data_IF_987036787298
#
_entry.id   IF_987036787298
#
_cell.length_a   1.000
_cell.length_b   1.000
_cell.length_c   1.000
_cell.angle_alpha   90.00
_cell.angle_beta   90.00
_cell.angle_gamma   90.00
#
_symmetry.space_group_name_H-M   'P 1'
#
loop_
_entity.id
_entity.type
_entity.pdbx_description
1 polymer ?
#
# COMPACT_ATOMS: atom_id res chain seq x y z
N UNK A 1 -0.04 6.06 1.87
CA UNK A 1 1.26 5.57 2.94
C UNK A 1 0.56 5.80 4.23
N UNK A 2 0.66 4.81 5.17
CA UNK A 2 2.04 4.53 5.14
C UNK A 2 1.98 3.35 4.43
N UNK A 3 0.67 2.58 4.20
CA UNK A 3 0.35 0.88 3.04
C UNK A 3 -0.22 0.33 3.56
N UNK A 4 -0.78 0.22 5.00
CA UNK A 4 -1.80 -1.11 5.46
C UNK A 4 -3.03 -1.40 4.72
N UNK A 5 -3.56 -0.64 3.77
CA UNK A 5 -4.27 -0.52 2.81
C UNK A 5 -4.08 -1.62 1.81
N UNK A 6 -2.43 -1.17 1.41
CA UNK A 6 -2.03 -1.74 0.19
C UNK A 6 -1.62 -3.16 0.95
N UNK A 7 -1.01 -3.40 1.95
CA UNK A 7 -0.52 -4.72 2.27
C UNK A 7 -1.82 -5.75 2.13
N UNK A 8 -2.78 -5.17 3.16
CA UNK A 8 -4.11 -5.62 3.13
C UNK A 8 -4.74 -6.44 1.80
N UNK A 9 -4.57 -5.29 0.78
CA UNK A 9 -4.90 -5.61 -0.29
C UNK A 9 -4.31 -6.68 -1.23
N UNK A 10 -3.24 -6.54 -1.05
CA UNK A 10 -2.17 -7.57 -1.96
C UNK A 10 -2.22 -8.69 -0.77
N UNK A 11 -3.01 -8.97 0.23
CA UNK A 11 -2.92 -10.85 0.71
C UNK A 11 -4.63 -10.66 0.41
N UNK A 12 -5.16 -10.71 -0.08
CA UNK A 12 -6.77 -10.62 -0.15
C UNK A 12 -6.66 -10.62 -1.98
N UNK A 13 -5.55 -10.21 -2.62
CA UNK A 13 -5.83 -10.07 -3.95
C UNK A 13 -5.35 -11.74 -4.52
N UNK A 14 -6.21 -12.45 -5.45
CA UNK A 14 -6.19 -13.42 -6.20
C UNK A 14 -4.30 -13.69 -6.95
N UNK A 15 -3.91 -14.81 -6.52
CA UNK A 15 -2.53 -15.30 -7.73
C UNK A 15 -2.84 -14.59 -8.86
N UNK A 16 -1.29 -13.90 -9.47
CA UNK A 16 -1.40 -12.95 -10.83
C UNK A 16 -1.67 -12.14 -10.91
N UNK A 17 -2.34 -11.67 -9.33
CA UNK A 17 -2.90 -10.09 -9.33
C UNK A 17 -1.59 -8.93 -9.74
N UNK A 18 -1.99 -7.94 -10.01
CA UNK A 18 -0.81 -6.84 -9.82
C UNK A 18 -1.38 -5.77 -8.86
N UNK A 19 -1.05 -5.33 -7.89
CA UNK A 19 -1.10 -3.92 -7.14
C UNK A 19 -0.60 -2.60 -7.31
N UNK A 20 -0.62 -1.71 -8.13
CA UNK A 20 -0.21 -0.33 -8.02
C UNK A 20 -0.39 0.28 -6.80
N UNK A 21 0.45 0.48 -5.92
CA UNK A 21 0.53 1.22 -4.57
C UNK A 21 0.97 2.55 -5.25
N UNK A 22 -0.24 3.94 -5.04
CA UNK A 22 0.67 5.31 -5.35
C UNK A 22 0.26 5.76 -4.22
N UNK A 23 1.38 7.06 -4.03
CA UNK A 23 1.18 8.16 -2.98
C UNK A 23 1.57 9.50 -3.48
N UNK A 24 1.36 10.44 -3.61
CA UNK A 24 1.49 11.92 -4.26
C UNK A 24 2.72 12.62 -3.15
N UNK A 25 2.53 12.53 -1.83
CA UNK A 25 3.76 12.89 -1.25
C UNK A 25 4.93 12.19 -1.44
N UNK A 26 6.04 12.64 -1.49
CA UNK A 26 7.21 11.94 -2.11
C UNK A 26 8.28 11.06 -0.61
N UNK A 27 7.72 12.36 0.73
CA UNK A 27 7.99 11.41 2.12
C UNK A 27 7.57 10.23 2.18
N UNK A 28 6.09 10.22 1.92
CA UNK A 28 5.25 9.24 2.22
C UNK A 28 5.04 8.66 1.52
N UNK A 29 5.47 8.76 0.19
CA UNK A 29 6.24 7.24 -0.72
C UNK A 29 7.28 6.73 -0.64
N UNK A 30 8.27 6.93 0.03
CA UNK A 30 9.28 7.02 0.19
C UNK A 30 9.02 5.35 1.91
N UNK A 31 7.80 5.94 2.41
CA UNK A 31 7.45 5.07 3.26
C UNK A 31 6.59 3.91 3.09
N UNK A 32 5.85 4.57 1.99
CA UNK A 32 4.86 3.03 1.36
C UNK A 32 5.75 2.20 0.72
N UNK A 33 7.00 2.53 0.05
CA UNK A 33 8.21 1.58 -0.70
C UNK A 33 8.47 1.32 0.30
N UNK A 34 9.23 1.60 1.57
CA UNK A 34 9.60 0.82 2.20
C UNK A 34 8.50 -0.20 3.00
N UNK A 35 7.66 -0.05 3.68
CA UNK A 35 6.32 -1.01 3.62
C UNK A 35 6.36 -2.09 3.11
N UNK A 36 6.67 -1.67 1.39
CA UNK A 36 5.86 -2.53 0.42
C UNK A 36 7.14 -3.51 0.12
N UNK A 37 8.39 -3.44 0.59
CA UNK A 37 9.63 -3.66 0.26
C UNK A 37 9.86 -5.14 1.88
N UNK A 38 9.08 -4.44 2.71
CA UNK A 38 9.02 -5.33 3.65
C UNK A 38 7.91 -6.19 3.69
N UNK A 39 7.13 -6.09 3.08
CA UNK A 39 6.05 -7.34 2.98
C UNK A 39 6.73 -8.42 1.57
N UNK A 40 7.67 -8.08 0.88
CA UNK A 40 8.41 -8.72 -0.15
C UNK A 40 7.39 -9.52 -1.29
N UNK A 41 6.06 -8.90 -1.32
CA UNK A 41 5.20 -9.48 -2.88
C UNK A 41 5.86 -8.74 -3.90
N UNK A 42 6.53 -9.54 -5.15
CA UNK A 42 7.17 -9.67 -6.18
C UNK A 42 5.65 -8.52 -6.89
N UNK A 43 4.43 -8.85 -6.97
CA UNK A 43 3.40 -8.59 -7.74
C UNK A 43 3.13 -7.09 -7.11
N UNK A 44 3.85 -6.04 -6.23
CA UNK A 44 3.17 -4.54 -6.00
C UNK A 44 4.46 -3.82 -6.89
N UNK A 45 3.75 -2.83 -7.46
CA UNK A 45 4.80 -1.35 -8.09
C UNK A 45 4.39 -0.77 -7.00
N UNK A 46 5.34 0.03 -6.67
CA UNK A 46 5.14 1.75 -5.81
C UNK A 46 5.15 2.71 -7.08
N UNK A 47 4.52 3.51 -6.88
CA UNK A 47 4.80 4.87 -7.64
C UNK A 47 4.50 6.50 -7.02
N UNK A 48 4.75 6.97 -7.48
CA UNK A 48 5.00 8.49 -7.00
C UNK A 48 4.53 9.20 -7.53
N UNK A 49 3.30 10.10 -7.85
CA UNK A 49 2.32 10.40 -9.02
C UNK A 49 1.42 11.37 -8.38
N UNK A 50 1.21 12.78 -9.35
CA UNK A 50 -0.61 13.09 -8.69
C UNK A 50 -1.18 11.87 -10.17
N UNK A 51 -2.84 11.76 -9.16
CA UNK A 51 -4.11 10.92 -9.92
C UNK A 51 -3.73 11.42 -11.36
N UNK A 52 -4.02 12.83 -11.80
CA UNK A 52 -4.38 13.16 -13.27
C UNK A 52 -3.63 12.55 -14.32
N UNK A 53 -1.66 12.40 -13.51
CA UNK A 53 -1.02 11.91 -14.16
C UNK A 53 -1.18 9.80 -14.80
N UNK A 54 -2.48 9.23 -14.40
CA UNK A 54 -2.79 8.06 -14.54
C UNK A 54 -3.70 8.54 -15.95
N UNK A 55 -4.45 9.13 -15.58
CA UNK A 55 -5.62 9.90 -16.98
C UNK A 55 -5.16 10.02 -18.16
N UNK A 56 -3.81 10.45 -18.06
CA UNK A 56 -2.37 10.65 -19.54
C UNK A 56 -2.31 9.13 -19.97
N UNK A 57 -2.47 8.32 -19.33
CA UNK A 57 -2.03 6.62 -19.95
C UNK A 57 -3.02 5.90 -20.30
N UNK A 58 -2.61 5.08 -21.27
CA UNK A 58 -3.51 4.00 -21.49
C UNK A 58 -3.82 3.04 -20.68
N UNK A 59 -3.42 2.46 -19.31
CA UNK A 59 -3.40 1.98 -18.18
C UNK A 59 -5.17 1.54 -17.56
N UNK A 60 -5.36 0.60 -18.02
CA UNK A 60 -6.77 0.21 -17.01
C UNK A 60 -6.97 -0.53 -15.94
N UNK A 61 -7.11 -0.56 -15.07
CA UNK A 61 -7.29 -1.19 -13.44
C UNK A 61 -8.87 -2.34 -13.51
N UNK A 62 -9.29 -3.13 -12.75
CA UNK A 62 -10.14 -3.66 -12.87
C UNK A 62 -10.88 -3.30 -11.38
N UNK A 63 -10.11 -2.89 -10.31
CA UNK A 63 -10.43 -2.25 -9.03
C UNK A 63 -9.43 -0.82 -8.88
N UNK A 64 -10.30 -0.29 -7.90
CA UNK A 64 -9.37 1.34 -7.70
C UNK A 64 -9.85 1.62 -6.51
N UNK A 65 -8.58 1.42 -5.36
CA UNK A 65 -9.12 1.81 -3.63
C UNK A 65 -8.81 3.38 -4.03
N UNK A 66 -9.51 4.34 -3.67
CA UNK A 66 -9.36 5.71 -3.60
C UNK A 66 -9.79 6.08 -2.24
N UNK A 67 -8.32 5.78 -1.47
CA UNK A 67 -8.21 6.64 -0.06
C UNK A 67 -7.78 7.89 -0.30
N UNK A 68 -9.07 8.75 -0.45
CA UNK A 68 -8.42 10.37 -0.68
C UNK A 68 -8.41 10.99 0.91
N UNK A 69 -7.33 12.25 0.53
CA UNK A 69 -7.51 12.84 1.57
C UNK A 69 -9.10 14.01 1.96
N UNK A 70 -8.87 13.83 3.50
CA UNK A 70 -10.16 14.38 4.26
C UNK A 70 -9.83 15.36 5.45
N UNK A 71 -10.95 15.64 5.65
CA UNK A 71 -10.79 16.50 6.85
C UNK A 71 -10.16 16.26 8.35
N UNK A 72 -10.17 14.70 8.03
CA UNK A 72 -9.60 14.27 9.28
C UNK A 72 -10.42 13.84 10.66
N UNK A 73 -11.41 13.89 10.46
CA UNK A 73 -11.98 13.39 11.99
C UNK A 73 -11.59 12.59 12.92
N UNK A 74 -11.44 10.86 11.84
CA UNK A 74 -11.13 10.13 12.36
C UNK A 74 -9.68 10.30 13.73
N UNK A 75 -8.66 11.32 13.16
CA UNK A 75 -7.50 11.56 13.87
C UNK A 75 -8.02 12.39 14.75
N UNK A 76 -9.10 13.14 15.83
CA UNK A 76 -9.17 13.73 16.55
C UNK A 76 -8.85 13.39 18.02
N UNK A 77 -8.63 11.85 17.98
CA UNK A 77 -8.29 11.15 18.66
C UNK A 77 -6.41 10.85 19.35
N UNK A 78 -5.98 11.31 18.16
CA UNK A 78 -4.38 10.94 18.70
C UNK A 78 -3.47 12.02 18.36
N UNK A 79 -4.17 12.88 17.27
CA UNK A 79 -3.66 14.31 16.74
C UNK A 79 -4.31 15.48 16.88
N UNK A 80 -3.70 16.58 18.24
CA UNK A 80 -4.62 17.53 18.29
C UNK A 80 -4.46 18.47 17.39
N UNK A 81 -3.36 18.39 16.45
CA UNK A 81 -3.38 19.47 15.09
C UNK A 81 -4.80 19.50 14.67
N UNK A 82 -5.01 18.01 14.24
CA UNK A 82 -6.32 17.75 13.41
C UNK A 82 -7.33 17.95 14.01
N UNK A 83 -7.49 18.21 15.17
CA UNK A 83 -8.87 19.30 15.36
C UNK A 83 -8.72 20.81 15.38
N UNK A 84 -7.23 21.20 15.44
CA UNK A 84 -7.52 23.04 15.27
C UNK A 84 -7.14 22.94 13.47
N UNK A 85 -7.10 22.47 12.80
CA UNK A 85 -6.93 22.20 11.09
C UNK A 85 -8.28 22.50 10.99
N UNK A 86 -9.15 21.42 11.43
CA UNK A 86 -10.41 21.38 11.24
C UNK A 86 -11.40 22.55 11.48
N UNK A 87 -11.86 22.83 9.71
CA UNK A 87 -13.03 23.72 9.64
C UNK A 87 -14.42 23.52 8.58
N UNK A 88 -15.44 23.55 8.78
CA UNK A 88 -16.51 23.62 7.61
C UNK A 88 -15.59 23.69 6.53
N UNK A 89 -15.24 25.23 6.47
CA UNK A 89 -14.80 25.51 4.73
C UNK A 89 -14.01 24.63 4.70
N UNK A 90 -12.92 23.69 5.70
CA UNK A 90 -11.69 22.55 5.44
C UNK A 90 -12.71 21.46 4.89
N UNK A 91 -13.63 21.19 5.21
CA UNK A 91 -14.44 20.01 5.15
C UNK A 91 -14.96 20.01 3.73
N UNK A 92 -15.38 21.54 3.16
CA UNK A 92 -16.07 21.71 1.74
C UNK A 92 -14.48 21.32 0.60
N UNK A 93 -13.62 22.28 1.09
CA UNK A 93 -12.09 22.00 0.82
C UNK A 93 -11.63 20.62 0.18
N UNK A 94 -12.10 20.05 1.18
CA UNK A 94 -11.37 18.52 1.21
C UNK A 94 -12.64 17.87 -0.03
N UNK A 95 -14.22 18.08 -0.08
CA UNK A 95 -14.87 17.36 -0.79
C UNK A 95 -14.54 17.17 -2.30
N UNK A 96 -14.42 19.00 -2.72
CA UNK A 96 -14.21 19.28 -3.98
C UNK A 96 -12.84 18.56 -4.23
N UNK A 97 -12.03 18.64 -3.41
CA UNK A 97 -10.51 17.84 -3.94
C UNK A 97 -10.60 16.49 -3.92
N UNK A 98 -11.64 16.22 -3.44
CA UNK A 98 -11.89 14.51 -3.72
C UNK A 98 -12.51 14.09 -5.12
N UNK A 99 -13.45 14.87 -5.38
CA UNK A 99 -14.48 15.21 -6.75
C UNK A 99 -13.27 14.90 -7.69
N UNK A 100 -12.25 15.99 -7.96
CA UNK A 100 -11.14 16.13 -8.36
C UNK A 100 -10.74 15.06 -8.73
N UNK A 101 -9.96 14.35 -7.40
CA UNK A 101 -9.54 13.06 -7.53
C UNK A 101 -9.88 12.03 -8.44
N UNK A 102 -11.35 12.00 -8.30
CA UNK A 102 -12.56 11.04 -8.45
C UNK A 102 -12.38 10.56 -9.99
N UNK A 103 -12.87 12.37 -10.44
CA UNK A 103 -12.60 12.44 -11.73
C UNK A 103 -11.35 12.10 -12.62
N UNK A 104 -10.31 12.08 -11.82
CA UNK A 104 -9.14 12.38 -12.70
C UNK A 104 -8.41 10.92 -12.76
N UNK A 105 -8.97 9.62 -11.84
CA UNK A 105 -9.15 8.14 -11.63
C UNK A 105 -10.48 7.46 -12.72
N UNK A 106 -11.15 7.73 -12.70
CA UNK A 106 -12.36 7.36 -13.35
C UNK A 106 -12.04 6.78 -14.68
N UNK A 107 -11.38 7.73 -15.54
CA UNK A 107 -11.20 6.84 -16.99
C UNK A 107 -10.80 5.69 -16.69
N UNK A 108 -9.33 5.47 -15.88
CA UNK A 108 -8.31 4.15 -15.64
C UNK A 108 -9.09 2.94 -14.59
N UNK A 109 -10.06 3.21 -14.53
CA UNK A 109 -11.38 2.17 -14.19
C UNK A 109 -12.03 1.52 -15.09
N UNK A 110 -11.75 0.69 -15.47
CA UNK A 110 -12.36 -0.26 -17.04
C UNK A 110 -14.13 -0.10 -16.79
N UNK A 111 -14.96 -0.27 -17.75
CA UNK A 111 -16.34 -0.36 -17.80
C UNK A 111 -16.63 -1.77 -17.02
N UNK A 112 -17.67 -1.74 -16.07
CA UNK A 112 -17.57 -2.38 -14.71
C UNK A 112 -16.92 -3.17 -13.58
N UNK A 113 -15.97 -2.37 -13.85
CA UNK A 113 -14.35 -2.62 -12.76
C UNK A 113 -15.46 -1.60 -11.15
N UNK A 114 -14.72 -2.29 -10.29
CA UNK A 114 -14.91 -1.41 -8.64
C UNK A 114 -14.19 -0.83 -8.31
N UNK A 115 -15.01 0.33 -8.27
CA UNK A 115 -13.84 1.85 -7.09
C UNK A 115 -14.61 1.44 -5.77
N UNK A 116 -13.67 1.14 -4.87
CA UNK A 116 -13.41 1.20 -3.35
C UNK A 116 -13.74 3.11 -2.70
N UNK A 117 -14.16 3.39 -2.60
CA UNK A 117 -13.84 4.63 -2.19
C UNK A 117 -13.93 5.00 -0.84
N UNK A 118 -12.76 5.87 -0.25
CA UNK A 118 -12.30 5.56 1.41
C UNK A 118 -12.75 6.94 2.09
N UNK A 119 -12.44 7.29 3.33
CA UNK A 119 -11.87 8.12 4.08
C UNK A 119 -12.03 7.98 5.63
N UNK A 120 -11.22 8.92 6.37
CA UNK A 120 -10.77 9.10 7.53
C UNK A 120 -11.78 9.74 8.75
N UNK A 121 -12.76 10.37 7.70
CA UNK A 121 -13.90 11.43 8.43
C UNK A 121 -15.06 10.87 8.26
N UNK A 122 -16.05 11.49 9.22
CA UNK A 122 -17.44 11.03 9.58
C UNK A 122 -18.32 12.25 9.14
N UNK A 123 -18.00 13.16 8.48
CA UNK A 123 -19.05 14.17 7.76
C UNK A 123 -19.93 12.99 6.74
N UNK A 124 -20.99 14.09 6.43
CA UNK A 124 -21.88 13.28 5.14
C UNK A 124 -21.34 13.63 4.21
N UNK A 125 -21.26 15.48 4.31
CA UNK A 125 -20.27 16.10 2.71
C UNK A 125 -19.29 15.26 2.03
N UNK A 126 -18.10 14.97 3.16
CA UNK A 126 -17.31 13.86 2.65
C UNK A 126 -17.17 12.76 2.04
N UNK A 127 -18.68 12.44 2.75
CA UNK A 127 -18.94 10.34 2.20
C UNK A 127 -19.85 10.42 1.37
N UNK A 128 -21.43 10.41 1.91
CA UNK A 128 -22.67 9.75 1.41
C UNK A 128 -22.86 10.98 0.43
N UNK A 129 -22.67 12.41 0.20
CA UNK A 129 -22.93 13.27 -0.65
C UNK A 129 -22.24 13.12 -1.67
N UNK A 130 -20.49 12.89 -2.00
CA UNK A 130 -19.57 12.29 -2.69
C UNK A 130 -19.66 11.25 -3.13
N UNK A 131 -20.55 10.22 -2.44
CA UNK A 131 -21.36 8.78 -3.02
C UNK A 131 -22.07 8.38 -4.10
N UNK A 132 -23.32 9.83 -3.14
CA UNK A 132 -24.28 10.49 -4.60
C UNK A 132 -23.95 11.09 -6.06
N UNK A 133 -22.81 11.57 -5.59
CA UNK A 133 -22.28 12.79 -6.27
C UNK A 133 -21.50 11.39 -7.81
N UNK A 134 -20.97 10.47 -6.86
CA UNK A 134 -20.01 9.90 -7.89
C UNK A 134 -21.04 8.55 -8.78
N UNK A 135 -22.45 8.69 -7.84
CA UNK A 135 -23.12 7.82 -8.58
C UNK A 135 -23.79 8.91 -10.50
N UNK A 136 -23.99 10.22 -9.51
CA UNK A 136 -24.45 10.57 -10.71
C UNK A 136 -23.70 11.41 -12.18
N UNK A 137 -23.09 11.55 -11.61
CA UNK A 137 -21.82 12.35 -12.23
C UNK A 137 -20.79 11.32 -13.38
N UNK A 138 -20.53 10.48 -12.47
CA UNK A 138 -19.53 9.59 -13.07
C UNK A 138 -20.10 8.07 -13.60
N UNK A 139 -22.00 8.11 -13.37
CA UNK A 139 -22.50 6.61 -14.03
C UNK A 139 -21.97 5.56 -13.14
N UNK A 140 -21.44 5.28 -11.51
CA UNK A 140 -21.96 4.64 -11.02
C UNK A 140 -22.96 4.18 -10.33
N UNK A 141 -22.96 2.76 -9.95
CA UNK A 141 -23.97 1.59 -8.94
C UNK A 141 -23.35 1.40 -7.59
N UNK A 142 -24.40 1.30 -6.46
CA UNK A 142 -23.32 0.88 -4.98
C UNK A 142 -23.61 -0.30 -5.55
N UNK A 143 -22.63 -1.33 -4.32
CA UNK A 143 -22.44 -2.35 -4.90
C UNK A 143 -22.33 -2.87 -3.24
N UNK A 144 -23.34 -3.35 -3.00
CA UNK A 144 -23.48 -4.12 -1.12
C UNK A 144 -23.01 -4.91 -1.04
N UNK A 145 -21.82 -4.69 -0.16
CA UNK A 145 -21.12 -5.62 0.79
C UNK A 145 -21.60 -6.08 2.29
N UNK A 146 -21.80 -7.56 2.25
CA UNK A 146 -22.16 -8.50 3.37
C UNK A 146 -21.29 -7.70 4.43
N UNK A 147 -21.83 -7.61 5.81
CA UNK A 147 -21.37 -7.33 6.92
C UNK A 147 -22.46 -7.90 7.89
N UNK A 148 -21.19 -8.59 8.85
CA UNK A 148 -22.21 -9.10 10.00
C UNK A 148 -22.05 -8.27 11.26
N UNK A 149 -23.57 -8.66 12.02
CA UNK A 149 -23.97 -7.51 12.99
C UNK A 149 -23.10 -7.50 14.21
N UNK A 150 -22.13 -8.12 14.40
CA UNK A 150 -21.52 -8.52 15.50
C UNK A 150 -19.60 -7.57 14.90
N UNK A 151 -19.59 -6.95 13.73
CA UNK A 151 -18.80 -6.20 13.51
C UNK A 151 -19.45 -4.87 14.05
N UNK A 152 -20.36 -4.22 14.56
CA UNK A 152 -21.42 -2.80 14.23
C UNK A 152 -20.88 -1.90 13.49
N UNK A 153 -20.64 -2.20 12.35
CA UNK A 153 -20.54 -1.57 11.26
C UNK A 153 -21.77 -0.74 11.18
N UNK A 154 -21.87 0.76 11.14
CA UNK A 154 -23.18 1.42 11.35
C UNK A 154 -23.31 1.80 9.72
N UNK A 155 -25.08 2.44 8.89
CA UNK A 155 -24.89 2.80 8.20
C UNK A 155 -25.24 4.50 8.04
N UNK A 156 -25.68 5.10 7.18
CA UNK A 156 -25.73 6.73 6.76
C UNK A 156 -26.38 7.23 7.99
N UNK A 157 -25.46 8.50 8.01
CA UNK A 157 -25.63 9.62 8.87
C UNK A 157 -26.48 10.93 8.01
N UNK A 158 -26.72 10.66 6.34
CA UNK A 158 -27.23 11.63 5.71
C UNK A 158 -28.99 11.05 6.04
N UNK A 159 -29.42 12.01 6.31
CA UNK A 159 -31.37 12.04 5.71
C UNK A 159 -31.37 11.34 4.98
N UNK A 160 -32.69 10.80 4.84
CA UNK A 160 -33.33 10.08 3.68
C UNK A 160 -32.31 9.25 2.95
N UNK A 161 -31.35 8.63 3.05
CA UNK A 161 -30.42 8.15 2.15
C UNK A 161 -30.48 6.59 2.49
N UNK A 162 -30.93 5.69 1.89
CA UNK A 162 -31.47 4.38 1.58
C UNK A 162 -30.34 3.33 1.16
N UNK A 163 -29.48 3.69 0.29
CA UNK A 163 -28.43 2.78 -0.17
C UNK A 163 -27.24 2.31 1.43
N UNK A 164 -26.78 1.55 1.33
CA UNK A 164 -25.68 1.33 2.08
C UNK A 164 -24.58 1.90 2.15
N UNK A 165 -24.28 1.78 3.52
CA UNK A 165 -22.85 2.53 3.23
C UNK A 165 -22.13 1.89 4.61
N UNK A 166 -20.67 2.22 5.14
CA UNK A 166 -20.09 1.30 5.68
C UNK A 166 -19.20 2.39 6.64
N UNK A 167 -19.91 2.53 8.15
CA UNK A 167 -19.08 3.56 8.94
C UNK A 167 -18.33 2.61 9.60
N UNK A 168 -17.28 2.83 10.21
CA UNK A 168 -16.45 2.43 11.52
C UNK A 168 -16.08 3.34 12.20
N UNK A 169 -17.00 3.53 13.21
CA UNK A 169 -17.20 4.42 14.34
C UNK A 169 -16.31 4.15 15.22
N UNK A 170 -15.29 4.82 15.76
CA UNK A 170 -14.54 5.02 16.98
C UNK A 170 -15.65 4.73 18.61
N UNK A 171 -15.66 3.80 19.77
CA UNK A 171 -16.34 3.64 20.54
C UNK A 171 -17.78 2.71 19.97
N UNK A 172 -18.50 2.24 18.87
CA UNK A 172 -19.26 1.78 18.54
C UNK A 172 -18.55 0.36 17.86
N UNK A 173 -17.72 0.52 16.38
CA UNK A 173 -16.83 -0.41 15.98
C UNK A 173 -15.95 -0.46 16.62
N UNK A 174 -14.62 -1.57 16.33
CA UNK A 174 -13.06 -1.85 17.17
C UNK A 174 -12.34 -1.21 16.06
N UNK A 175 -12.45 0.38 15.61
CA UNK A 175 -11.55 1.21 14.87
C UNK A 175 -10.88 1.98 15.26
N UNK A 176 -10.34 2.75 14.26
CA UNK A 176 -9.90 4.19 14.79
C UNK A 176 -10.81 5.29 13.61
N UNK A 177 -11.93 4.62 12.84
CA UNK A 177 -12.45 5.47 12.19
C UNK A 177 -12.17 5.53 10.38
N UNK A 178 -13.20 5.08 10.30
CA UNK A 178 -13.50 4.99 8.73
C UNK A 178 -14.53 5.09 8.01
N UNK A 179 -14.88 5.04 6.66
CA UNK A 179 -16.22 5.28 6.02
C UNK A 179 -15.22 4.49 4.60
N UNK A 180 -15.83 3.62 4.16
CA UNK A 180 -15.84 2.86 2.86
C UNK A 180 -17.46 2.92 2.35
N UNK A 181 -17.37 2.87 0.76
CA UNK A 181 -18.13 2.63 -0.11
C UNK A 181 -17.40 1.57 -1.35
N UNK A 182 -18.61 0.80 -1.46
CA UNK A 182 -18.00 0.12 -2.98
C UNK A 182 -18.84 0.55 -4.34
N UNK A 183 -18.50 0.92 -5.39
CA UNK A 183 -19.41 1.27 -6.52
C UNK A 183 -19.02 0.72 -7.69
N UNK A 184 -19.18 0.40 -8.36
CA UNK A 184 -19.21 -0.47 -9.91
C UNK A 184 -19.29 0.64 -10.64
N UNK A 185 -18.59 0.89 -11.46
CA UNK A 185 -18.49 1.40 -13.01
C UNK A 185 -19.70 1.16 -13.62
N UNK A 186 -20.81 1.35 -14.71
CA UNK A 186 -21.77 0.92 -15.14
C UNK A 186 -20.90 0.61 -16.97
N UNK A 187 -21.52 0.02 -17.37
CA UNK A 187 -21.05 -0.64 -18.39
C UNK A 187 -22.06 -0.84 -19.54
N UNK A 188 -22.22 -0.32 -20.63
CA UNK A 188 -22.85 -0.65 -21.67
C UNK A 188 -22.12 -1.97 -22.92
N UNK A 189 -21.58 -2.96 -22.59
CA UNK A 189 -20.52 -3.56 -22.96
C UNK A 189 -19.98 -4.76 -22.00
N UNK A 190 -19.36 -5.83 -22.94
CA UNK A 190 -18.92 -6.46 -22.08
C UNK A 190 -17.34 -6.29 -21.58
N UNK A 191 -17.22 -5.76 -20.61
CA UNK A 191 -15.69 -5.69 -19.88
C UNK A 191 -14.51 -5.90 -20.68
N UNK A 192 -13.92 -5.82 -20.74
CA UNK A 192 -12.42 -6.19 -21.30
C UNK A 192 -11.55 -6.93 -20.18
N UNK A 193 -10.96 -7.84 -20.13
CA UNK A 193 -10.07 -8.06 -18.84
C UNK A 193 -8.41 -7.48 -18.97
N UNK A 194 -7.95 -7.02 -18.07
CA UNK A 194 -6.69 -6.66 -18.07
C UNK A 194 -6.18 -7.59 -18.08
N UNK A 195 -4.79 -7.66 -18.79
CA UNK A 195 -3.70 -8.80 -18.92
C UNK A 195 -3.22 -8.63 -17.89
N UNK A 196 -2.70 -8.83 -16.44
CA UNK A 196 -1.70 -8.35 -15.92
C UNK A 196 -0.75 -8.51 -16.11
N UNK A 197 0.05 -9.82 -16.41
CA UNK A 197 1.87 -9.40 -16.77
C UNK A 197 2.02 -8.35 -17.81
N UNK A 198 0.83 -8.12 -18.46
CA UNK A 198 1.64 -6.51 -19.40
C UNK A 198 1.51 -5.34 -18.47
N UNK A 199 0.55 -5.01 -17.07
CA UNK A 199 0.68 -3.75 -16.81
C UNK A 199 2.06 -3.26 -16.08
N UNK A 200 3.29 -4.13 -15.94
CA UNK A 200 4.36 -3.62 -15.52
C UNK A 200 5.18 -3.05 -16.29
N UNK A 201 5.23 -3.90 -17.56
CA UNK A 201 5.70 -2.73 -18.75
C UNK A 201 5.07 -2.15 -19.50
N UNK A 202 3.99 -2.18 -19.71
CA UNK A 202 3.19 -0.87 -19.72
C UNK A 202 3.81 0.50 -19.11
N UNK A 203 3.64 0.09 -17.90
CA UNK A 203 3.86 1.37 -16.90
C UNK A 203 4.99 1.99 -17.18
N UNK A 204 6.11 1.18 -17.48
CA UNK A 204 7.31 1.57 -17.86
C UNK A 204 7.46 2.54 -19.01
N UNK A 205 6.41 2.58 -20.11
CA UNK A 205 6.15 3.02 -21.20
C UNK A 205 5.98 4.31 -21.24
N UNK A 206 5.58 5.21 -20.17
CA UNK A 206 5.29 6.64 -19.82
C UNK A 206 6.51 6.76 -18.44
N UNK A 207 7.13 8.25 -18.87
CA UNK A 207 8.34 8.42 -18.02
C UNK A 207 8.41 9.50 -17.11
N UNK A 208 6.78 10.10 -16.95
CA UNK A 208 6.60 10.48 -16.74
C UNK A 208 5.67 10.58 -15.13
N UNK A 209 5.41 8.77 -15.50
CA UNK A 209 5.51 7.57 -14.45
C UNK A 209 6.08 7.62 -13.31
N UNK A 210 6.34 8.17 -11.93
CA UNK A 210 7.66 7.80 -11.13
C UNK A 210 7.40 6.21 -10.80
N UNK A 211 7.99 5.65 -11.15
CA UNK A 211 7.93 4.14 -10.64
C UNK A 211 9.35 4.20 -9.58
N UNK A 212 8.87 4.27 -8.36
CA UNK A 212 9.75 3.93 -7.47
C UNK A 212 9.86 2.36 -7.28
N UNK A 213 9.57 1.51 -7.45
CA UNK A 213 9.72 -0.29 -7.30
C UNK A 213 8.55 -0.58 -8.39
N UNK A 214 8.93 -1.71 -9.24
CA UNK A 214 8.42 -2.63 -9.94
C UNK A 214 8.41 -3.79 -9.71
N UNK A 215 8.20 -3.85 -7.79
CA UNK A 215 8.51 -5.05 -7.24
C UNK A 215 9.36 -6.60 -7.20
N UNK A 216 10.44 -6.01 -8.10
CA UNK A 216 11.42 -7.16 -8.54
C UNK A 216 12.55 -6.52 -7.64
N UNK A 217 12.66 -7.76 -7.17
CA UNK A 217 14.08 -7.92 -5.76
C UNK A 217 15.55 -7.75 -6.66
N UNK A 218 15.79 -6.33 -6.39
CA UNK A 218 17.54 -6.06 -7.41
C UNK A 218 18.56 -6.08 -6.93
N UNK A 219 19.57 -6.25 -6.73
CA UNK A 219 20.75 -6.18 -6.29
C UNK A 219 21.16 -4.57 -6.29
N UNK A 220 21.84 -3.86 -5.21
CA UNK A 220 22.61 -2.64 -5.40
C UNK A 220 23.61 -2.66 -6.36
N UNK A 221 24.31 -1.71 -6.47
CA UNK A 221 25.41 -1.32 -7.37
C UNK A 221 26.05 -0.39 -6.83
N UNK A 222 27.61 -0.44 -6.28
CA UNK A 222 28.37 0.55 -5.78
C UNK A 222 29.34 0.42 -6.41
N UNK A 223 29.90 1.28 -7.54
CA UNK A 223 30.97 1.26 -8.58
C UNK A 223 30.64 -0.42 -9.35
N UNK A 224 31.71 -1.42 -9.00
CA UNK A 224 32.35 -2.17 -8.93
C UNK A 224 31.35 -3.67 -8.28
N UNK A 225 30.70 -3.26 -7.23
CA UNK A 225 30.09 -4.30 -6.62
C UNK A 225 28.95 -4.45 -6.75
N UNK A 226 28.64 -5.74 -6.89
CA UNK A 226 27.22 -6.13 -6.77
C UNK A 226 26.78 -6.47 -5.21
N UNK A 227 26.04 -5.84 -4.44
CA UNK A 227 25.91 -5.83 -3.34
C UNK A 227 23.96 -6.69 -3.17
N UNK A 228 23.80 -7.64 -2.63
CA UNK A 228 22.37 -8.04 -2.23
C UNK A 228 21.69 -6.95 -1.81
N UNK A 229 20.84 -6.30 -2.20
CA UNK A 229 19.32 -5.53 -1.47
C UNK A 229 18.67 -6.28 -0.24
N UNK A 230 18.35 -5.43 0.58
CA UNK A 230 17.29 -6.17 1.42
C UNK A 230 15.45 -6.29 1.14
N UNK A 231 15.86 -5.87 -0.21
CA UNK A 231 14.68 -6.08 -1.21
C UNK A 231 14.65 -7.55 -1.80
N UNK A 232 15.75 -8.17 -2.08
CA UNK A 232 16.62 -9.57 -2.21
C UNK A 232 15.88 -10.51 -1.14
N UNK A 233 16.67 -10.34 0.02
CA UNK A 233 16.63 -10.36 1.13
C UNK A 233 15.10 -10.99 1.21
N UNK A 234 13.49 -10.17 1.71
CA UNK A 234 12.90 -9.99 2.21
C UNK A 234 11.43 -11.06 0.39
N UNK A 235 12.13 -10.69 -0.31
CA UNK A 235 11.09 -10.78 -1.37
C UNK A 235 10.87 -12.53 -1.49
N UNK A 236 9.83 -12.69 -1.31
CA UNK A 236 8.87 -13.84 -1.66
C UNK A 236 9.24 -14.40 -3.39
N UNK A 237 10.12 -13.59 -4.33
CA UNK A 237 10.24 -14.18 -5.50
C UNK A 237 12.08 -14.85 -5.41
N UNK A 238 12.69 -14.59 -4.25
CA UNK A 238 14.52 -15.04 -3.86
C UNK A 238 13.87 -16.53 -3.86
N UNK A 239 14.72 -17.27 -4.51
CA UNK A 239 15.01 -18.75 -4.20
C UNK A 239 15.73 -19.10 -2.92
N UNK A 240 15.26 -20.34 -2.33
CA UNK A 240 16.09 -20.67 -1.22
C UNK A 240 17.25 -21.09 -1.55
N UNK A 241 17.46 -21.29 -2.63
CA UNK A 241 19.04 -21.39 -3.40
C UNK A 241 19.79 -20.08 -3.93
N UNK A 242 18.88 -19.23 -3.99
CA UNK A 242 20.05 -18.15 -4.10
C UNK A 242 21.04 -17.17 -3.39
N UNK A 243 20.97 -17.51 -2.07
CA UNK A 243 22.49 -17.90 -1.69
C UNK A 243 22.24 -18.41 -0.49
N UNK A 244 24.16 -18.63 0.17
CA UNK A 244 23.96 -19.24 1.39
C UNK A 244 22.86 -19.09 2.59
N UNK A 245 22.30 -20.00 3.56
CA UNK A 245 21.71 -19.10 4.72
C UNK A 245 22.33 -19.28 6.01
N UNK A 246 22.00 -18.66 6.84
CA UNK A 246 22.40 -18.94 8.44
C UNK A 246 21.27 -18.70 9.36
N UNK A 247 20.74 -19.67 9.60
CA UNK A 247 19.79 -19.54 11.01
C UNK A 247 20.32 -19.08 11.99
N UNK A 248 19.85 -17.87 12.36
CA UNK A 248 20.49 -17.02 13.96
C UNK A 248 19.40 -17.62 15.00
N UNK A 249 20.08 -17.65 16.22
CA UNK A 249 19.24 -18.30 17.45
C UNK A 249 18.78 -16.62 17.88
N UNK A 250 17.77 -16.22 18.53
CA UNK A 250 16.46 -15.41 18.67
C UNK A 250 17.78 -14.01 19.18
N UNK A 251 18.79 -14.23 20.27
CA UNK A 251 19.85 -13.53 20.41
C UNK A 251 20.38 -12.61 19.33
N UNK A 252 21.09 -13.69 18.98
CA UNK A 252 21.97 -13.09 17.77
C UNK A 252 20.96 -11.71 16.11
N UNK A 253 19.79 -13.05 16.20
CA UNK A 253 18.59 -12.36 15.34
C UNK A 253 18.25 -10.98 15.83
N UNK A 254 18.24 -10.41 17.28
CA UNK A 254 18.18 -9.33 17.73
C UNK A 254 19.48 -8.89 17.87
N UNK A 255 20.96 -9.25 18.03
CA UNK A 255 21.73 -7.98 17.89
C UNK A 255 22.00 -7.68 16.01
N UNK A 256 21.42 -8.75 15.18
CA UNK A 256 21.50 -8.37 13.95
C UNK A 256 20.82 -7.18 13.44
N UNK A 257 19.44 -7.28 14.41
CA UNK A 257 18.45 -6.36 14.10
C UNK A 257 18.63 -4.73 14.35
N UNK A 258 19.79 -5.18 15.39
CA UNK A 258 20.26 -4.04 16.08
C UNK A 258 21.21 -3.15 15.06
N UNK A 259 21.97 -4.03 13.95
CA UNK A 259 22.90 -3.88 13.10
C UNK A 259 24.59 -4.07 13.76
N UNK A 260 25.13 -4.86 14.37
CA UNK A 260 25.74 -5.01 15.00
C UNK A 260 26.47 -6.20 14.26
N UNK A 261 27.97 -5.70 14.22
CA UNK A 261 28.81 -7.46 13.15
C UNK A 261 28.61 -8.75 14.29
N UNK A 262 28.35 -9.78 14.17
CA UNK A 262 28.21 -11.09 14.22
C UNK A 262 29.92 -11.69 13.55
N UNK A 263 30.08 -12.76 14.43
CA UNK A 263 30.74 -13.96 14.32
C UNK A 263 29.60 -14.99 13.72
N UNK A 264 29.72 -15.38 12.30
CA UNK A 264 29.42 -16.68 12.06
C UNK A 264 30.08 -18.07 12.64
N UNK A 265 29.40 -19.24 12.40
CA UNK A 265 30.06 -20.66 12.37
C UNK A 265 30.95 -21.18 11.64
N UNK A 266 32.07 -21.48 11.74
CA UNK A 266 33.42 -21.76 10.72
C UNK A 266 32.66 -22.50 9.79
N UNK A 267 31.71 -23.15 9.62
CA UNK A 267 31.37 -24.01 8.01
C UNK A 267 30.48 -22.99 7.21
N UNK A 268 30.12 -21.49 7.26
CA UNK A 268 29.41 -20.59 6.93
C UNK A 268 30.69 -20.16 5.91
N UNK A 269 29.92 -20.08 4.42
CA UNK A 269 30.90 -19.89 3.82
C UNK A 269 31.05 -18.47 3.55
N UNK A 270 32.60 -17.43 3.16
CA UNK A 270 33.00 -16.27 2.94
C UNK A 270 32.09 -15.80 1.79
N UNK A 271 31.46 -14.43 1.74
CA UNK A 271 30.82 -13.43 1.32
C UNK A 271 29.54 -13.16 1.75
N UNK A 272 28.33 -12.95 0.52
CA UNK A 272 26.62 -12.72 1.03
C UNK A 272 25.99 -14.48 2.12
N UNK A 273 25.66 -13.78 2.78
CA UNK A 273 24.61 -14.85 3.26
C UNK A 273 23.61 -14.62 3.59
N UNK A 274 22.45 -15.02 3.60
CA UNK A 274 21.06 -14.83 3.66
C UNK A 274 20.99 -15.15 5.12
N UNK A 275 20.57 -14.46 6.14
CA UNK A 275 20.39 -14.39 7.51
C UNK A 275 19.08 -14.87 7.86
N UNK A 276 18.46 -15.88 8.44
CA UNK A 276 16.81 -15.97 8.92
C UNK A 276 16.83 -15.94 10.48
N UNK A 277 15.40 -16.29 10.75
CA UNK A 277 15.40 -16.84 12.06
C UNK A 277 13.80 -17.83 12.43
N UNK A 278 14.05 -18.75 12.34
CA UNK A 278 12.53 -19.60 12.51
C UNK A 278 12.22 -19.54 10.94
N UNK A 279 13.34 -19.70 10.06
CA UNK A 279 13.29 -19.91 8.88
C UNK A 279 12.55 -18.36 7.73
N UNK A 280 12.29 -17.60 8.56
CA UNK A 280 11.78 -16.32 8.27
C UNK A 280 13.53 -15.51 7.90
N UNK A 281 13.57 -14.63 6.56
CA UNK A 281 14.75 -13.77 6.10
C UNK A 281 14.42 -12.70 6.86
N UNK A 282 15.45 -12.41 7.43
CA UNK A 282 15.62 -10.98 8.27
C UNK A 282 16.77 -10.00 7.35
N UNK A 283 17.52 -10.47 6.25
CA UNK A 283 18.52 -9.14 5.80
C UNK A 283 19.65 -10.10 5.38
N UNK A 284 20.81 -9.90 4.75
CA UNK A 284 22.29 -10.00 4.42
C UNK A 284 23.16 -9.73 5.52
N UNK A 285 24.24 -10.68 5.86
CA UNK A 285 25.87 -10.24 6.19
C UNK A 285 26.54 -10.90 5.04
N UNK A 286 27.56 -9.75 5.23
CA UNK A 286 29.14 -10.53 4.33
C UNK A 286 29.96 -10.62 5.37
N UNK A 287 30.00 -12.20 5.37
CA UNK A 287 31.32 -12.91 5.64
C UNK A 287 32.22 -12.93 5.22
N UNK A 288 33.22 -12.20 6.07
CA UNK A 288 34.93 -12.06 5.68
C UNK A 288 35.16 -13.20 6.72
N UNK A 289 34.62 -14.47 7.31
CA UNK A 289 35.74 -15.35 8.34
C UNK A 289 35.45 -15.04 9.69
N UNK A 290 36.36 -14.15 10.35
CA UNK A 290 36.46 -14.10 11.66
C UNK A 290 35.39 -12.53 12.06
N UNK A 291 34.71 -12.23 11.63
CA UNK A 291 33.47 -11.07 11.35
C UNK A 291 32.42 -11.27 10.39
N UNK A 292 31.48 -10.56 10.36
CA UNK A 292 30.51 -10.94 8.89
C UNK A 292 29.97 -9.21 9.52
N UNK A 293 30.09 -8.54 8.09
CA UNK A 293 29.60 -7.40 8.23
C UNK A 293 27.99 -7.37 7.95
N UNK A 294 27.38 -5.82 8.90
CA UNK A 294 25.70 -6.58 9.00
C UNK A 294 24.70 -5.06 7.31
N UNK A 295 24.40 -6.30 6.87
CA UNK A 295 24.43 -5.17 5.75
C UNK A 295 22.20 -4.41 6.36
N UNK A 296 22.07 -4.99 6.96
CA UNK A 296 20.51 -3.90 7.58
C UNK A 296 20.37 -2.93 7.23
N UNK A 297 19.58 -2.25 6.77
CA UNK A 297 19.16 -0.88 6.61
C UNK A 297 19.35 0.20 7.78
N UNK A 298 20.22 1.01 7.75
CA UNK A 298 20.20 1.64 9.06
C UNK A 298 19.07 1.89 9.61
N UNK A 299 17.85 2.94 8.82
CA UNK A 299 16.70 3.49 9.58
C UNK A 299 15.85 2.19 9.90
N UNK A 300 15.70 0.78 9.71
CA UNK A 300 14.97 -0.18 9.82
C UNK A 300 15.92 -0.91 11.55
N UNK A 301 16.69 -0.12 12.13
CA UNK A 301 17.78 -0.86 12.64
C UNK A 301 16.94 -0.55 14.13
N UNK A 302 16.28 -2.00 14.96
CA UNK A 302 15.96 -1.71 16.28
C UNK A 302 17.01 -0.66 17.10
N UNK A 303 16.15 0.17 18.27
CA UNK A 303 16.91 1.17 18.74
C UNK A 303 17.48 0.52 20.13
N UNK A 304 16.38 -0.38 20.78
CA UNK A 304 16.76 -1.27 22.05
C UNK A 304 16.94 -2.90 21.59
N UNK A 305 17.94 -3.64 22.47
CA UNK A 305 18.02 -5.06 22.64
C UNK A 305 17.01 -5.88 23.76
#
# INVERSE_FOLDING_TARGET
APGGKSTLLRAALPEGSVLVSNEIDRRRANILLENMLKQGHPDVLVTHNPPKDFAKTNLVFDVILADVPCSGEGLFRRDEGAIKEWSVQNVHFCRERQRQILQDIWPCLRPGGLLIYSTCTFNTHENEENVRWIMENLGAEIVPVPVRPEWQITGSLLSGWQEPVYRFIPGITQSEGLFMEALRKKSDGPAGAALPGALREQIKKYPFIHLLSDGLPRPEIKGKDVIPSIGQALSLATRETDFPRVELPLDLARRYLHRESLVLGANVPRGFVLVTYQNQPLGFMKNLGERANNLYPKPWAIRSL
#
